data_IF_805872133972
#
_entry.id   IF_805872133972
#
_cell.length_a   1.000
_cell.length_b   1.000
_cell.length_c   1.000
_cell.angle_alpha   90.00
_cell.angle_beta   90.00
_cell.angle_gamma   90.00
#
_symmetry.space_group_name_H-M   'P 1'
#
loop_
_entity.id
_entity.type
_entity.pdbx_description
1 polymer ?
#
# COMPACT_ATOMS: atom_id res chain seq x y z
N UNK A 1 -25.13 -10.18 35.52
CA UNK A 1 -25.70 -9.61 34.29
C UNK A 1 -24.22 -10.31 33.73
N UNK A 2 -25.01 -11.27 32.68
CA UNK A 2 -24.21 -11.15 31.39
C UNK A 2 -23.79 -10.28 30.50
N UNK A 3 -22.98 -10.30 30.17
CA UNK A 3 -22.12 -9.28 28.95
C UNK A 3 -22.82 -10.21 27.98
N UNK A 4 -23.92 -9.54 27.22
CA UNK A 4 -24.20 -10.04 25.93
C UNK A 4 -22.72 -9.82 24.72
N UNK A 5 -21.91 -10.39 24.99
CA UNK A 5 -20.89 -9.92 23.63
C UNK A 5 -21.76 -10.28 22.19
N UNK A 6 -22.05 -8.71 21.95
CA UNK A 6 -22.19 -8.20 20.31
C UNK A 6 -21.45 -9.00 19.70
N UNK A 7 -21.91 -9.82 18.49
CA UNK A 7 -20.54 -10.18 17.51
C UNK A 7 -20.33 -9.61 16.60
N UNK A 8 -21.30 -8.37 16.45
CA UNK A 8 -21.08 -6.72 15.34
C UNK A 8 -19.95 -5.63 15.87
N UNK A 9 -19.98 -5.70 16.82
CA UNK A 9 -18.72 -5.61 17.74
C UNK A 9 -17.24 -6.25 17.78
N UNK A 10 -17.20 -6.98 17.76
CA UNK A 10 -16.40 -7.85 17.93
C UNK A 10 -15.79 -8.07 16.32
N UNK A 11 -17.03 -8.06 15.67
CA UNK A 11 -16.55 -7.92 13.74
C UNK A 11 -16.08 -6.77 13.17
N UNK A 12 -16.20 -6.06 13.82
CA UNK A 12 -16.02 -4.58 13.36
C UNK A 12 -14.41 -4.09 13.91
N UNK A 13 -14.17 -4.70 15.01
CA UNK A 13 -12.98 -4.28 15.76
C UNK A 13 -12.00 -5.51 15.19
N UNK A 14 -12.31 -6.87 14.65
CA UNK A 14 -11.23 -7.65 13.78
C UNK A 14 -11.20 -7.05 12.38
N UNK A 15 -12.33 -6.73 11.89
CA UNK A 15 -11.76 -6.18 10.41
C UNK A 15 -10.81 -4.90 10.44
N UNK A 16 -10.90 -3.83 11.62
CA UNK A 16 -10.18 -2.68 11.76
C UNK A 16 -8.66 -3.33 12.29
N UNK A 17 -8.54 -4.63 12.91
CA UNK A 17 -6.87 -5.09 13.35
C UNK A 17 -6.01 -5.83 11.56
N UNK A 18 -7.29 -6.48 11.30
CA UNK A 18 -6.65 -6.67 9.69
C UNK A 18 -6.35 -5.81 8.82
N UNK A 19 -7.38 -4.75 8.83
CA UNK A 19 -7.04 -3.26 7.94
C UNK A 19 -5.67 -3.14 8.57
N UNK A 20 -5.24 -2.72 9.70
CA UNK A 20 -4.16 -2.00 10.21
C UNK A 20 -2.97 -2.99 10.05
N UNK A 21 -3.21 -4.64 10.06
CA UNK A 21 -2.28 -5.13 9.50
C UNK A 21 -1.84 -5.36 8.20
N UNK A 22 -2.79 -4.99 7.76
CA UNK A 22 -2.22 -4.67 5.59
C UNK A 22 -1.79 -3.18 5.20
N UNK A 23 -2.37 -2.44 6.45
CA UNK A 23 -1.43 -0.76 6.12
C UNK A 23 -0.08 -1.29 6.26
N UNK A 24 0.38 -1.49 7.81
CA UNK A 24 1.57 -1.92 8.14
C UNK A 24 2.64 -2.76 7.37
N UNK A 25 1.74 -3.77 6.75
CA UNK A 25 2.37 -4.94 5.64
C UNK A 25 2.79 -4.33 4.09
N UNK A 26 1.91 -3.40 3.86
CA UNK A 26 2.08 -2.40 2.64
C UNK A 26 2.96 -1.51 3.17
N UNK A 27 3.38 -0.57 4.34
CA UNK A 27 4.46 0.26 4.18
C UNK A 27 5.74 -0.31 4.19
N UNK A 28 6.05 -1.28 4.97
CA UNK A 28 6.96 -2.41 5.13
C UNK A 28 7.27 -2.64 3.52
N UNK A 29 6.49 -3.08 3.01
CA UNK A 29 6.78 -3.79 1.66
C UNK A 29 7.14 -2.51 0.75
N UNK A 30 6.30 -1.08 1.23
CA UNK A 30 6.88 0.19 -0.11
C UNK A 30 8.11 0.17 0.19
N UNK A 31 8.45 0.54 1.40
CA UNK A 31 9.86 1.05 2.50
C UNK A 31 11.14 0.00 1.73
N UNK A 32 11.02 -1.47 1.57
CA UNK A 32 11.67 -2.34 0.94
C UNK A 32 11.73 -1.81 -0.61
N UNK A 33 10.58 -1.88 -0.81
CA UNK A 33 10.70 -1.52 -2.80
C UNK A 33 11.82 -0.21 -3.10
N UNK A 34 11.74 0.72 -1.96
CA UNK A 34 12.33 2.24 -2.29
C UNK A 34 13.50 2.13 -2.18
N UNK A 35 14.18 1.53 -0.71
CA UNK A 35 15.54 1.03 -0.52
C UNK A 35 16.07 0.32 -1.64
N UNK A 36 16.00 -1.11 -2.33
CA UNK A 36 16.46 -1.52 -3.68
C UNK A 36 16.32 -0.52 -4.88
N UNK A 37 15.37 0.15 -4.78
CA UNK A 37 15.24 1.04 -6.10
C UNK A 37 16.28 2.18 -5.86
N UNK A 38 16.43 2.99 -4.89
CA UNK A 38 17.64 3.86 -4.20
C UNK A 38 19.20 2.93 -4.78
N UNK A 39 19.51 1.97 -4.11
CA UNK A 39 20.46 1.13 -4.60
C UNK A 39 21.12 0.74 -6.27
N UNK A 40 19.44 0.39 -6.98
CA UNK A 40 19.75 0.28 -8.01
C UNK A 40 20.29 1.92 -8.91
N UNK A 41 19.45 2.85 -8.74
CA UNK A 41 19.50 4.00 -9.53
C UNK A 41 20.87 4.62 -8.73
N UNK A 42 21.50 4.75 -7.62
CA UNK A 42 22.62 4.83 -7.63
C UNK A 42 24.04 4.32 -8.04
N UNK A 43 23.57 3.03 -8.70
CA UNK A 43 24.68 1.92 -9.26
C UNK A 43 24.44 2.85 -10.69
N UNK A 44 23.20 3.07 -11.31
CA UNK A 44 23.42 3.54 -12.74
C UNK A 44 23.67 4.96 -12.92
N UNK A 45 23.65 6.36 -11.67
CA UNK A 45 23.26 7.36 -11.76
C UNK A 45 24.90 7.31 -11.33
N UNK A 46 25.53 6.93 -10.31
CA UNK A 46 26.65 7.12 -9.85
C UNK A 46 26.21 7.74 -8.42
N UNK A 47 25.58 8.94 -8.54
CA UNK A 47 25.10 10.14 -7.04
C UNK A 47 24.02 9.62 -6.58
N UNK A 48 24.22 9.92 -5.45
CA UNK A 48 23.21 9.54 -4.43
C UNK A 48 22.14 10.63 -4.30
N UNK A 49 22.06 11.87 -4.84
CA UNK A 49 21.12 12.37 -4.82
C UNK A 49 20.01 12.59 -6.11
N UNK A 50 20.81 12.28 -6.78
CA UNK A 50 19.43 11.89 -8.16
C UNK A 50 18.97 10.53 -7.79
N UNK A 51 19.78 9.27 -7.12
CA UNK A 51 19.35 8.03 -6.84
C UNK A 51 18.18 8.31 -5.73
N UNK A 52 18.30 9.05 -5.25
CA UNK A 52 16.97 9.24 -3.79
C UNK A 52 16.26 9.93 -4.54
N UNK A 53 16.06 11.25 -4.90
CA UNK A 53 15.22 12.10 -5.77
C UNK A 53 14.39 10.94 -6.90
N UNK A 54 15.02 10.73 -7.77
CA UNK A 54 14.43 9.45 -9.21
C UNK A 54 14.00 8.62 -8.06
N UNK A 55 13.48 8.01 -7.21
CA UNK A 55 13.41 6.47 -6.22
C UNK A 55 11.74 7.31 -5.77
N UNK A 56 11.66 8.68 -5.29
CA UNK A 56 10.78 9.35 -4.72
C UNK A 56 9.81 9.72 -5.66
N UNK A 57 10.23 9.87 -6.68
CA UNK A 57 9.51 10.54 -8.61
C UNK A 57 9.16 9.63 -8.58
N UNK A 58 9.51 8.05 -8.88
CA UNK A 58 9.23 6.58 -9.33
C UNK A 58 8.60 6.20 -8.46
N UNK A 59 8.67 5.96 -6.80
CA UNK A 59 7.86 5.43 -5.76
C UNK A 59 6.08 6.11 -5.79
N UNK A 60 6.28 7.74 -6.41
CA UNK A 60 4.80 8.43 -6.58
C UNK A 60 3.78 8.02 -7.68
N UNK A 61 4.74 7.99 -8.81
CA UNK A 61 4.16 7.45 -9.77
C UNK A 61 3.18 6.30 -10.29
N UNK A 62 4.44 5.22 -9.17
CA UNK A 62 3.70 3.56 -9.16
C UNK A 62 2.61 3.86 -8.36
N UNK A 63 2.55 4.53 -7.21
CA UNK A 63 1.57 4.69 -6.70
C UNK A 63 0.01 5.06 -7.38
N UNK A 64 0.35 5.99 -8.07
CA UNK A 64 -0.69 6.46 -8.91
C UNK A 64 -1.22 5.21 -10.16
N UNK A 65 -0.46 4.87 -10.89
CA UNK A 65 -0.36 3.88 -11.33
C UNK A 65 -1.48 2.71 -10.63
N UNK A 66 -0.85 2.09 -9.43
CA UNK A 66 -1.71 1.41 -8.76
C UNK A 66 -2.91 1.30 -8.26
N UNK A 67 -3.64 3.18 -8.08
CA UNK A 67 -4.80 3.20 -8.06
C UNK A 67 -5.67 3.24 -9.27
N UNK A 68 -4.19 3.85 -10.40
CA UNK A 68 -5.45 3.75 -11.66
C UNK A 68 -6.00 2.32 -12.29
N UNK A 69 -5.20 1.40 -12.07
CA UNK A 69 -5.22 0.10 -12.10
C UNK A 69 -6.57 -0.45 -11.26
N UNK A 70 -6.28 -0.45 -9.99
CA UNK A 70 -7.20 -1.12 -9.17
C UNK A 70 -8.62 -0.29 -9.62
N UNK A 71 -8.89 0.91 -9.80
CA UNK A 71 -9.62 2.06 -10.13
C UNK A 71 -10.56 1.21 -11.18
N UNK A 72 -10.24 1.13 -12.27
CA UNK A 72 -10.01 0.44 -13.95
C UNK A 72 -10.48 -0.50 -13.89
N UNK A 73 -9.75 -1.56 -13.26
CA UNK A 73 -10.25 -2.70 -12.61
C UNK A 73 -11.38 -2.96 -12.27
N UNK A 74 -11.77 -2.67 -11.26
CA UNK A 74 -13.22 -2.06 -10.23
C UNK A 74 -14.22 -1.74 -11.27
N UNK A 75 -13.91 -0.75 -12.28
CA UNK A 75 -14.76 -0.32 -13.06
C UNK A 75 -15.31 -1.16 -13.88
N UNK A 76 -14.48 -2.03 -14.65
CA UNK A 76 -14.52 -3.29 -15.73
C UNK A 76 -14.89 -4.53 -15.12
N UNK A 77 -14.57 -5.12 -13.61
CA UNK A 77 -15.28 -5.95 -13.38
C UNK A 77 -16.63 -5.88 -12.10
N UNK A 78 -16.50 -4.13 -12.34
CA UNK A 78 -18.34 -3.99 -11.86
C UNK A 78 -18.44 -4.19 -10.08
N UNK A 79 -17.27 -4.35 -9.40
CA UNK A 79 -16.54 -5.09 -8.36
C UNK A 79 -17.94 -3.71 -7.77
N UNK A 80 -18.53 -3.93 -6.80
CA UNK A 80 -19.01 -3.30 -5.47
C UNK A 80 -20.64 -2.32 -6.12
N UNK A 81 -20.58 -3.18 -7.56
CA UNK A 81 -22.20 -2.88 -7.99
C UNK A 81 -22.81 -4.07 -7.59
N UNK A 82 -23.56 -4.12 -6.52
CA UNK A 82 -24.54 -5.04 -6.69
C UNK A 82 -25.93 -3.73 -6.85
#
# INVERSE_FOLDING_TARGET
MQNKINPERNLLKFRKIKVNLLIHSTIIYRLFITFFEIIFLRILTGTWELAIKGSIIWNIINLGFYYIYHYSFAKVFKLGKE
#
